data_IF_047273903552
#
_entry.id   IF_047273903552
#
_cell.length_a   1.000
_cell.length_b   1.000
_cell.length_c   1.000
_cell.angle_alpha   90.00
_cell.angle_beta   90.00
_cell.angle_gamma   90.00
#
_symmetry.space_group_name_H-M   'P 1'
#
loop_
_entity.id
_entity.type
_entity.pdbx_description
1 polymer ?
#
# COMPACT_ATOMS: atom_id res chain seq x y z
N UNK A 1 10.93 6.52 0.51
CA UNK A 1 9.29 5.67 -0.15
C UNK A 1 8.73 6.98 -1.39
N UNK A 2 8.31 6.02 -2.19
CA UNK A 2 7.18 6.26 -3.18
C UNK A 2 5.97 5.52 -3.61
N UNK A 3 4.75 6.55 -2.89
CA UNK A 3 3.69 6.06 -2.73
C UNK A 3 2.89 6.44 -4.11
N UNK A 4 2.12 5.11 -4.41
CA UNK A 4 1.37 5.47 -5.53
C UNK A 4 -0.20 5.04 -5.00
N UNK A 5 -1.35 5.74 -4.73
CA UNK A 5 -2.48 5.74 -4.06
C UNK A 5 -1.99 5.63 -2.56
N UNK A 6 -2.45 6.34 -1.98
CA UNK A 6 -1.67 6.81 -0.49
C UNK A 6 -2.16 5.67 0.42
N UNK A 7 -1.34 5.07 1.04
CA UNK A 7 -2.10 3.41 2.12
C UNK A 7 -1.97 4.16 2.99
N UNK A 8 -1.51 5.25 3.82
CA UNK A 8 -1.73 5.66 4.87
C UNK A 8 -1.78 7.60 4.70
N UNK A 9 -2.55 7.77 5.11
CA UNK A 9 -2.69 9.21 4.98
C UNK A 9 -1.72 10.16 6.09
N UNK A 10 -0.97 11.41 5.93
CA UNK A 10 -0.27 11.96 7.05
C UNK A 10 -1.40 12.68 8.11
N UNK A 11 -2.69 12.81 7.39
CA UNK A 11 -3.23 12.88 8.60
C UNK A 11 -4.23 12.03 9.59
N UNK A 12 -3.83 10.75 9.15
CA UNK A 12 -4.37 9.82 10.11
C UNK A 12 -3.27 9.45 10.69
N UNK A 13 -2.51 9.27 10.47
CA UNK A 13 -1.05 9.17 11.16
C UNK A 13 -0.79 10.21 12.46
N UNK A 14 -1.63 11.25 12.53
CA UNK A 14 -1.79 12.87 13.30
C UNK A 14 -2.92 12.29 14.06
N UNK A 15 -3.97 12.28 13.40
CA UNK A 15 -5.41 11.72 14.29
C UNK A 15 -5.34 10.47 15.31
N UNK A 16 -4.52 9.23 15.04
CA UNK A 16 -4.43 8.40 15.56
C UNK A 16 -3.10 8.20 16.26
N UNK A 17 -2.59 9.51 16.48
CA UNK A 17 -1.17 9.84 17.45
C UNK A 17 -0.46 8.44 16.91
N UNK A 18 0.37 8.07 15.49
CA UNK A 18 1.05 7.26 15.15
C UNK A 18 1.96 7.67 15.13
N UNK A 19 3.00 7.67 16.22
CA UNK A 19 4.59 7.99 15.81
C UNK A 19 5.66 6.88 15.87
N UNK A 20 6.26 6.84 14.74
CA UNK A 20 7.21 6.06 14.81
C UNK A 20 8.26 5.65 15.97
N UNK A 21 8.40 5.05 16.56
CA UNK A 21 9.44 4.62 17.63
C UNK A 21 10.77 4.73 17.23
N UNK A 22 11.62 5.79 18.10
CA UNK A 22 12.87 6.00 17.56
C UNK A 22 14.12 4.91 17.68
N UNK A 23 14.42 4.45 16.25
CA UNK A 23 15.36 3.35 15.91
C UNK A 23 17.17 3.42 16.57
N UNK A 24 17.34 2.47 17.28
CA UNK A 24 18.85 2.69 17.74
C UNK A 24 19.70 2.54 16.71
N UNK A 25 21.29 1.96 16.95
CA UNK A 25 22.12 1.22 16.27
C UNK A 25 21.96 -0.42 16.37
N UNK A 26 21.44 -0.20 17.88
CA UNK A 26 21.01 -2.17 18.08
C UNK A 26 20.27 -2.39 17.07
N UNK A 27 18.99 -2.10 16.74
CA UNK A 27 18.19 -2.28 15.63
C UNK A 27 18.60 -2.02 14.34
N UNK A 28 19.40 -1.28 14.65
CA UNK A 28 20.42 -1.22 12.51
C UNK A 28 21.05 -2.10 12.57
N UNK A 29 21.76 -3.27 13.79
CA UNK A 29 22.57 -3.58 13.37
C UNK A 29 21.78 -5.28 13.30
N UNK A 30 21.00 -5.19 13.70
CA UNK A 30 19.78 -6.70 13.90
C UNK A 30 19.15 -6.88 12.66
N UNK A 31 18.91 -5.72 11.64
CA UNK A 31 18.40 -5.59 10.63
C UNK A 31 19.60 -6.25 9.26
N UNK A 32 21.14 -5.59 10.02
CA UNK A 32 22.31 -5.68 9.17
C UNK A 32 22.51 -7.15 9.05
N UNK A 33 22.15 -8.13 9.65
CA UNK A 33 22.38 -9.46 10.15
C UNK A 33 21.50 -10.29 8.93
N UNK A 34 20.19 -9.69 8.80
CA UNK A 34 19.23 -10.33 7.74
C UNK A 34 19.09 -9.82 6.55
N UNK A 35 19.81 -8.86 6.38
CA UNK A 35 19.79 -7.89 4.66
C UNK A 35 21.23 -7.67 4.26
N UNK A 36 21.45 -8.51 2.78
CA UNK A 36 22.61 -8.31 2.29
C UNK A 36 22.74 -7.20 1.76
N UNK A 37 24.25 -6.41 1.74
CA UNK A 37 24.63 -4.89 0.70
C UNK A 37 25.11 -5.10 -0.56
N UNK A 38 25.06 -6.60 -0.69
CA UNK A 38 25.80 -6.81 -1.92
C UNK A 38 24.02 -6.45 -2.92
N UNK A 39 23.87 -5.75 -4.12
CA UNK A 39 23.09 -5.63 -5.26
C UNK A 39 23.35 -7.08 -5.83
N UNK A 40 23.94 -8.10 -6.17
CA UNK A 40 24.18 -9.18 -6.69
C UNK A 40 23.76 -10.40 -5.83
N UNK A 41 23.28 -10.66 -4.76
CA UNK A 41 22.70 -11.05 -3.57
C UNK A 41 21.46 -10.89 -3.63
N UNK A 42 20.47 -12.02 -3.27
CA UNK A 42 19.12 -11.58 -2.96
C UNK A 42 19.33 -10.50 -1.52
N UNK A 43 18.10 -9.85 -1.19
CA UNK A 43 18.89 -8.89 -0.42
C UNK A 43 18.01 -8.96 0.77
N UNK A 44 17.12 -9.79 1.11
CA UNK A 44 16.55 -10.25 2.28
C UNK A 44 16.91 -11.70 2.88
N UNK A 45 18.38 -12.14 3.12
CA UNK A 45 18.90 -13.59 3.48
C UNK A 45 17.92 -14.48 3.96
N UNK A 46 16.86 -13.60 4.76
CA UNK A 46 15.88 -14.81 5.71
C UNK A 46 15.07 -14.52 6.05
N UNK A 47 13.68 -14.13 4.82
CA UNK A 47 12.63 -13.09 5.37
C UNK A 47 11.46 -13.56 6.42
N UNK A 48 11.50 -14.85 6.56
CA UNK A 48 10.91 -15.11 8.19
C UNK A 48 11.88 -15.03 9.25
N UNK A 49 13.25 -14.82 9.38
CA UNK A 49 13.61 -14.24 10.56
C UNK A 49 13.67 -12.86 10.62
N UNK A 50 13.28 -12.09 9.52
CA UNK A 50 13.11 -10.73 9.34
C UNK A 50 11.81 -10.22 9.92
N UNK A 51 11.04 -10.72 9.64
CA UNK A 51 9.37 -10.46 10.66
C UNK A 51 9.18 -11.26 11.53
N UNK A 52 9.70 -12.22 11.88
CA UNK A 52 9.79 -12.89 13.55
C UNK A 52 10.80 -11.66 14.42
N UNK A 53 12.20 -11.74 14.45
CA UNK A 53 13.01 -10.72 15.15
C UNK A 53 12.54 -9.49 14.84
N UNK A 54 12.60 -8.90 13.66
CA UNK A 54 12.40 -7.25 13.60
C UNK A 54 11.37 -6.69 13.56
N UNK A 55 10.25 -7.56 13.36
CA UNK A 55 8.82 -6.69 13.32
C UNK A 55 7.85 -7.96 14.69
N UNK A 56 8.35 -8.49 15.25
CA UNK A 56 7.93 -9.41 16.59
C UNK A 56 6.95 -10.68 15.95
N UNK A 57 7.04 -10.61 14.76
CA UNK A 57 5.76 -11.83 13.91
C UNK A 57 5.84 -13.03 14.57
N UNK A 58 4.51 -13.83 15.27
CA UNK A 58 4.46 -14.64 15.91
C UNK A 58 4.23 -15.90 14.84
N UNK A 59 4.49 -16.93 14.84
CA UNK A 59 4.64 -18.04 13.90
C UNK A 59 3.40 -19.01 14.34
N UNK A 60 2.70 -19.26 15.42
CA UNK A 60 1.31 -19.44 15.25
C UNK A 60 0.11 -18.72 15.09
N UNK A 61 0.46 -17.18 14.25
CA UNK A 61 -0.53 -16.04 13.95
C UNK A 61 -0.45 -16.33 12.96
N UNK A 62 0.58 -17.11 11.61
CA UNK A 62 1.02 -16.77 10.23
C UNK A 62 0.75 -18.20 9.81
N UNK A 63 0.07 -18.45 9.47
CA UNK A 63 -0.32 -19.56 7.87
C UNK A 63 0.51 -19.67 7.40
N UNK A 64 1.40 -20.85 6.79
CA UNK A 64 2.49 -20.80 6.26
C UNK A 64 3.86 -21.07 6.39
N UNK A 65 4.38 -19.83 7.25
CA UNK A 65 5.40 -19.75 8.13
C UNK A 65 6.24 -20.80 8.87
N UNK A 66 7.18 -21.15 9.25
CA UNK A 66 7.72 -21.94 9.49
C UNK A 66 7.36 -22.04 11.39
N UNK A 67 6.58 -23.58 11.17
CA UNK A 67 6.34 -23.48 12.76
C UNK A 67 4.79 -23.17 12.83
N UNK A 68 4.54 -22.01 11.86
CA UNK A 68 3.05 -22.03 12.02
C UNK A 68 2.06 -22.58 11.72
N UNK A 69 0.82 -22.45 11.51
CA UNK A 69 -0.22 -23.29 10.76
C UNK A 69 -0.15 -23.49 9.37
N UNK A 70 -1.32 -24.49 9.07
CA UNK A 70 -0.91 -24.92 7.32
C UNK A 70 -1.88 -23.36 6.84
N UNK A 71 -1.01 -23.25 5.00
CA UNK A 71 -1.93 -22.44 4.58
C UNK A 71 -2.81 -22.96 4.02
N UNK A 72 -4.53 -22.26 4.04
CA UNK A 72 -5.65 -22.69 3.34
C UNK A 72 -5.71 -22.48 2.25
N UNK A 73 -6.22 -23.94 0.83
CA UNK A 73 -6.53 -23.56 -0.09
C UNK A 73 -7.47 -22.72 -1.08
N UNK A 74 -8.24 -22.07 0.56
CA UNK A 74 -9.04 -21.29 0.06
C UNK A 74 -8.38 -19.56 -0.46
N UNK A 75 -6.88 -19.39 0.06
CA UNK A 75 -6.62 -18.52 -0.31
C UNK A 75 -5.75 -18.52 -1.70
N UNK A 76 -5.44 -19.35 -2.42
CA UNK A 76 -5.37 -19.94 -3.84
C UNK A 76 -6.47 -19.11 -4.95
N UNK A 77 -6.01 -18.49 -6.08
CA UNK A 77 -6.34 -18.01 -6.87
C UNK A 77 -5.88 -19.11 -7.90
N UNK A 78 -6.63 -20.28 -8.82
CA UNK A 78 -6.11 -20.40 -9.72
C UNK A 78 -6.90 -19.69 -11.17
N UNK A 79 -5.84 -19.54 -12.33
CA UNK A 79 -6.09 -18.48 -13.54
C UNK A 79 -6.15 -19.78 -14.63
N UNK A 80 -7.14 -20.27 -14.79
CA UNK A 80 -6.84 -21.34 -16.06
C UNK A 80 -6.32 -20.35 -17.53
N UNK A 81 -7.05 -19.14 -17.90
CA UNK A 81 -6.86 -18.67 -19.35
C UNK A 81 -5.21 -18.58 -19.22
N UNK A 82 -4.03 -18.56 -17.74
CA UNK A 82 -2.85 -18.49 -17.63
C UNK A 82 -2.46 -19.54 -17.78
N UNK A 83 -2.89 -20.79 -17.18
CA UNK A 83 -2.41 -21.73 -16.95
C UNK A 83 -1.67 -21.52 -15.60
N UNK A 84 -1.98 -20.82 -14.43
CA UNK A 84 -1.15 -20.79 -13.47
C UNK A 84 -2.21 -20.39 -12.07
N UNK A 85 -1.53 -20.48 -11.25
CA UNK A 85 -2.34 -20.52 -9.72
C UNK A 85 -1.53 -19.12 -8.95
N UNK A 86 -1.71 -18.33 -8.62
CA UNK A 86 -1.49 -17.38 -7.54
C UNK A 86 -1.69 -17.91 -6.19
N UNK A 87 -0.79 -17.78 -5.16
CA UNK A 87 -0.91 -17.92 -4.02
C UNK A 87 -0.08 -17.25 -3.18
N UNK A 88 -0.56 -17.07 -2.02
CA UNK A 88 0.56 -16.25 -1.28
C UNK A 88 1.44 -17.72 -0.54
N UNK A 89 2.16 -16.63 0.38
CA UNK A 89 3.24 -17.38 0.80
C UNK A 89 3.05 -17.58 2.63
N UNK A 90 2.24 -16.68 3.06
CA UNK A 90 2.00 -16.71 4.49
C UNK A 90 0.48 -15.86 4.53
N UNK A 91 -0.08 -16.53 5.42
CA UNK A 91 -1.44 -15.51 5.89
C UNK A 91 -1.28 -15.36 7.88
N UNK A 92 -1.60 -14.02 7.05
CA UNK A 92 -1.65 -13.29 9.23
C UNK A 92 -2.99 -13.23 9.70
N UNK A 93 -3.36 -14.16 10.41
CA UNK A 93 -4.75 -13.96 11.44
C UNK A 93 -5.34 -12.53 11.86
N UNK A 94 -6.35 -12.65 11.25
CA UNK A 94 -6.96 -11.21 12.39
C UNK A 94 -7.96 -12.06 13.55
N UNK A 95 -7.14 -11.18 14.83
CA UNK A 95 -7.22 -11.65 15.92
C UNK A 95 -8.93 -11.82 16.40
N UNK A 96 -9.41 -10.34 15.70
CA UNK A 96 -10.95 -10.12 15.41
C UNK A 96 -11.91 -11.07 15.41
N UNK A 97 -11.46 -12.15 14.62
CA UNK A 97 -12.19 -13.20 14.61
C UNK A 97 -13.30 -13.21 13.38
N UNK A 98 -13.55 -12.25 13.09
CA UNK A 98 -14.63 -12.07 11.87
C UNK A 98 -14.99 -13.05 10.58
N UNK A 99 -15.31 -12.43 9.74
CA UNK A 99 -15.95 -13.71 8.52
C UNK A 99 -14.39 -13.86 7.49
N UNK A 100 -13.47 -12.87 7.49
CA UNK A 100 -12.59 -12.80 7.08
C UNK A 100 -11.25 -12.94 7.90
N UNK A 101 -11.18 -14.55 8.26
CA UNK A 101 -9.95 -14.49 9.26
C UNK A 101 -8.51 -14.41 8.69
N UNK A 102 -8.38 -13.40 7.86
CA UNK A 102 -7.41 -12.80 7.07
C UNK A 102 -7.39 -11.46 6.94
N UNK A 103 -5.99 -11.04 7.91
CA UNK A 103 -5.70 -9.74 7.72
C UNK A 103 -5.21 -8.84 6.44
N UNK A 104 -4.00 -9.77 6.42
CA UNK A 104 -2.58 -9.63 5.92
C UNK A 104 -2.65 -10.95 4.72
N UNK A 105 -2.02 -10.79 3.79
CA UNK A 105 -1.87 -12.31 3.34
C UNK A 105 0.03 -11.65 2.41
N UNK A 106 0.94 -12.71 2.94
CA UNK A 106 2.19 -12.03 2.16
C UNK A 106 2.29 -12.79 0.91
N UNK A 107 3.29 -12.26 -0.10
CA UNK A 107 3.91 -12.81 -1.28
C UNK A 107 5.37 -12.30 -1.12
N UNK A 108 6.15 -13.67 -1.38
CA UNK A 108 7.70 -13.66 -1.29
C UNK A 108 7.59 -13.99 -2.86
N UNK A 109 8.46 -13.02 -3.26
CA UNK A 109 9.25 -12.89 -4.97
C UNK A 109 10.48 -13.73 -5.04
N UNK A 110 11.22 -14.24 -5.95
CA UNK A 110 12.20 -14.68 -6.36
C UNK A 110 13.45 -13.58 -6.36
N UNK A 111 14.42 -13.91 -6.75
CA UNK A 111 15.66 -12.96 -6.74
C UNK A 111 15.45 -12.52 -7.92
N UNK A 112 16.00 -11.03 -8.24
CA UNK A 112 15.70 -10.42 -9.72
C UNK A 112 14.35 -9.73 -9.97
N UNK A 113 13.42 -10.54 -9.57
CA UNK A 113 11.85 -9.97 -9.76
C UNK A 113 11.68 -8.56 -9.35
N UNK A 114 11.39 -7.98 -10.66
CA UNK A 114 10.86 -6.25 -9.93
C UNK A 114 9.34 -6.41 -10.19
N UNK A 115 8.89 -5.69 -9.08
CA UNK A 115 7.22 -5.65 -8.90
C UNK A 115 6.61 -4.81 -10.32
N UNK A 116 7.34 -4.12 -10.99
CA UNK A 116 6.80 -3.27 -11.65
C UNK A 116 7.05 -3.85 -13.03
N UNK A 117 7.72 -5.14 -13.35
CA UNK A 117 8.15 -5.62 -14.28
C UNK A 117 7.19 -6.60 -15.06
N UNK A 118 6.36 -5.95 -16.86
CA UNK A 118 5.67 -6.91 -17.18
C UNK A 118 6.49 -8.41 -17.82
N UNK A 119 5.52 -9.59 -18.00
CA UNK A 119 6.27 -10.54 -18.37
C UNK A 119 7.15 -11.43 -18.00
N UNK A 120 6.87 -10.98 -16.53
CA UNK A 120 7.26 -11.95 -15.77
C UNK A 120 7.14 -13.51 -15.58
N UNK A 121 5.92 -13.87 -15.96
CA UNK A 121 4.99 -14.88 -16.52
C UNK A 121 4.92 -15.07 -17.86
N UNK A 122 5.18 -15.94 -18.50
CA UNK A 122 5.22 -16.00 -19.97
C UNK A 122 3.64 -16.15 -20.59
N UNK A 123 3.10 -15.31 -21.65
CA UNK A 123 1.79 -15.39 -21.88
C UNK A 123 0.70 -13.83 -20.85
N UNK A 124 1.53 -14.19 -19.55
CA UNK A 124 0.57 -12.71 -19.02
C UNK A 124 1.04 -11.40 -18.55
N UNK A 125 0.76 -10.36 -19.39
CA UNK A 125 1.27 -8.98 -19.29
C UNK A 125 1.17 -8.65 -18.15
N UNK A 126 0.59 -9.07 -17.16
CA UNK A 126 0.75 -8.30 -15.79
C UNK A 126 2.15 -8.36 -14.94
N UNK A 127 2.01 -7.50 -13.77
CA UNK A 127 3.44 -7.09 -13.28
C UNK A 127 3.24 -7.96 -12.29
N UNK A 128 4.26 -8.65 -11.55
CA UNK A 128 3.77 -8.81 -10.24
C UNK A 128 2.68 -8.15 -8.95
N UNK A 129 3.43 -7.40 -9.42
CA UNK A 129 2.13 -5.99 -8.76
C UNK A 129 0.71 -6.37 -8.95
N UNK A 130 0.44 -6.07 -9.97
CA UNK A 130 -1.35 -6.00 -10.68
C UNK A 130 -1.69 -7.69 -10.41
N UNK A 131 -0.79 -8.74 -10.36
CA UNK A 131 -0.83 -10.16 -10.20
C UNK A 131 -1.56 -10.48 -8.74
N UNK A 132 -0.87 -9.91 -7.93
CA UNK A 132 -0.73 -9.95 -6.07
C UNK A 132 -1.94 -9.36 -5.98
N UNK A 133 -2.38 -7.85 -6.51
CA UNK A 133 -3.59 -7.39 -6.18
C UNK A 133 -4.74 -7.90 -6.62
N UNK A 134 -4.97 -8.54 -7.64
CA UNK A 134 -5.64 -9.30 -8.36
C UNK A 134 -6.10 -10.80 -7.28
N UNK A 135 -5.01 -11.60 -6.73
CA UNK A 135 -4.79 -11.94 -5.28
C UNK A 135 -5.69 -11.60 -4.46
N UNK A 136 -5.17 -10.73 -4.22
CA UNK A 136 -6.25 -9.53 -2.56
C UNK A 136 -7.63 -9.67 -2.95
N UNK A 137 -8.01 -9.31 -4.30
CA UNK A 137 -9.30 -9.19 -4.41
C UNK A 137 -10.07 -10.18 -4.67
N UNK A 138 -9.82 -11.58 -5.03
CA UNK A 138 -9.93 -12.48 -5.37
C UNK A 138 -10.72 -13.39 -3.92
N UNK A 139 -9.32 -13.10 -3.06
CA UNK A 139 -9.40 -13.98 -1.76
C UNK A 139 -10.20 -12.96 -0.57
N UNK A 140 -10.79 -11.84 -0.92
CA UNK A 140 -11.09 -10.83 -0.33
C UNK A 140 -10.15 -10.04 0.99
N UNK A 141 -9.19 -10.74 0.74
CA UNK A 141 -8.15 -9.92 1.69
C UNK A 141 -7.75 -8.70 1.22
N UNK A 142 -8.08 -8.13 2.17
CA UNK A 142 -8.00 -6.50 1.54
C UNK A 142 -6.52 -5.64 1.46
N UNK A 143 -5.90 -6.19 2.45
CA UNK A 143 -4.31 -6.23 2.79
C UNK A 143 -3.32 -6.99 2.24
N UNK A 144 -2.09 -6.67 1.45
CA UNK A 144 -0.86 -7.63 1.09
C UNK A 144 0.46 -7.08 1.77
N UNK A 145 1.44 -7.80 1.32
CA UNK A 145 2.91 -7.65 1.94
C UNK A 145 3.38 -8.39 0.86
N UNK A 146 3.83 -7.54 -0.31
CA UNK A 146 4.94 -7.88 -0.94
C UNK A 146 6.66 -8.46 -1.17
N UNK A 147 7.27 -9.11 -0.59
CA UNK A 147 8.79 -8.99 -0.72
C UNK A 147 9.30 -9.07 -1.71
N UNK A 148 10.30 -8.61 -2.20
CA UNK A 148 11.32 -8.49 -3.56
C UNK A 148 12.77 -8.32 -3.14
N UNK A 149 13.35 -8.59 -3.92
CA UNK A 149 14.96 -8.05 -3.44
C UNK A 149 15.03 -6.10 -3.88
N UNK A 150 13.90 -5.98 -4.10
CA UNK A 150 13.99 -4.44 -4.37
C UNK A 150 13.51 -3.97 -2.90
N UNK A 151 12.25 -4.22 -2.71
CA UNK A 151 11.19 -3.35 -1.32
C UNK A 151 10.13 -4.40 -1.26
N UNK A 152 9.87 -4.26 0.38
CA UNK A 152 8.97 -4.76 0.76
C UNK A 152 8.21 -3.69 0.27
N UNK A 153 6.76 -4.21 -0.01
CA UNK A 153 5.74 -3.38 -0.54
C UNK A 153 4.32 -3.75 0.37
N UNK A 154 3.91 -2.83 1.14
CA UNK A 154 2.50 -2.97 1.19
C UNK A 154 1.48 -2.37 0.52
N UNK A 155 0.75 -3.07 0.21
CA UNK A 155 -0.74 -3.09 -1.15
C UNK A 155 -1.83 -2.75 0.26
N UNK A 156 -2.51 -2.25 -0.30
CA UNK A 156 -4.24 -2.44 0.22
C UNK A 156 -5.08 -1.96 -1.32
N UNK A 157 -5.53 -3.08 -1.27
CA UNK A 157 -6.69 -3.06 -2.84
C UNK A 157 -8.04 -3.73 -2.32
N UNK A 158 -8.73 -3.45 -1.50
CA UNK A 158 -10.17 -3.57 -0.65
C UNK A 158 -11.32 -3.91 -2.68
N UNK A 159 -11.96 -4.83 -2.37
CA UNK A 159 -12.91 -5.18 -3.69
C UNK A 159 -13.75 -4.04 -3.98
N UNK A 160 -14.05 -3.18 -5.45
CA UNK A 160 -14.29 -2.43 -5.69
C UNK A 160 -14.02 -1.16 -5.67
N UNK A 161 -12.67 -1.11 -4.86
CA UNK A 161 -12.05 0.34 -4.31
C UNK A 161 -10.95 0.58 -5.53
N UNK A 162 -10.03 1.75 -5.63
CA UNK A 162 -8.68 2.25 -6.59
C UNK A 162 -7.54 1.38 -5.45
N UNK A 163 -6.87 1.02 -5.70
CA UNK A 163 -6.02 0.17 -4.42
C UNK A 163 -4.67 1.38 -4.08
N UNK A 164 -3.91 1.30 -3.11
CA UNK A 164 -3.08 2.06 -3.00
C UNK A 164 -1.66 0.90 -2.16
N UNK A 165 0.13 1.91 -2.88
CA UNK A 165 1.24 0.58 -2.00
C UNK A 165 1.97 1.90 -1.60
N UNK A 166 2.48 1.13 -0.18
CA UNK A 166 3.79 1.58 0.36
C UNK A 166 5.02 0.86 -0.02
N UNK A 167 5.94 1.32 -0.52
CA UNK A 167 7.72 0.61 -0.86
C UNK A 167 8.57 1.42 0.40
N UNK A 168 9.22 0.11 0.82
CA UNK A 168 10.17 0.30 2.17
C UNK A 168 11.39 -0.43 1.11
N UNK A 169 12.64 0.31 0.59
CA UNK A 169 13.49 -0.48 -0.02
C UNK A 169 14.56 -1.24 0.96
N UNK A 170 14.89 -2.64 0.50
CA UNK A 170 15.36 -3.62 1.89
C UNK A 170 16.52 -2.87 2.54
N UNK A 171 17.50 -3.23 1.11
CA UNK A 171 18.75 -2.74 1.38
C UNK A 171 18.98 -1.17 2.16
N UNK A 172 18.02 -0.42 2.34
CA UNK A 172 18.05 1.05 2.81
C UNK A 172 17.75 0.56 4.81
N UNK A 173 16.90 -0.49 4.66
CA UNK A 173 16.53 -0.32 6.16
C UNK A 173 17.70 -1.41 7.00
N UNK A 174 18.78 -1.42 6.43
CA UNK A 174 19.81 -1.82 7.14
C UNK A 174 21.25 -0.45 7.13
N UNK A 175 20.56 0.83 6.80
CA UNK A 175 21.49 1.52 7.04
C UNK A 175 21.39 2.78 7.81
N UNK A 176 22.37 3.44 8.77
CA UNK A 176 21.83 4.67 9.78
C UNK A 176 21.11 5.52 8.88
N UNK A 177 20.99 5.84 7.84
CA UNK A 177 20.32 6.41 6.89
C UNK A 177 18.54 6.18 6.88
N UNK A 178 18.50 5.00 7.23
CA UNK A 178 17.20 4.11 6.95
C UNK A 178 15.89 3.83 8.14
N UNK A 179 17.18 4.33 9.35
CA UNK A 179 16.41 4.68 10.40
C UNK A 179 15.08 4.38 10.52
N UNK A 180 14.53 6.18 10.53
CA UNK A 180 13.46 6.63 10.40
C UNK A 180 12.62 5.74 9.14
N UNK A 181 12.88 5.47 8.08
CA UNK A 181 12.25 4.55 7.01
C UNK A 181 11.76 3.20 7.66
N UNK A 182 13.11 2.21 8.76
CA UNK A 182 12.39 1.28 9.65
C UNK A 182 11.13 1.70 10.81
N UNK A 183 11.79 2.88 11.44
CA UNK A 183 10.52 3.26 12.31
C UNK A 183 9.14 2.98 11.64
N UNK A 184 8.77 3.67 10.56
CA UNK A 184 7.58 3.55 9.25
C UNK A 184 7.44 2.45 9.38
N UNK A 185 8.60 1.30 9.12
CA UNK A 185 7.92 -0.34 8.56
C UNK A 185 7.33 -0.97 9.73
N UNK A 186 8.17 -0.68 11.29
CA UNK A 186 7.56 -1.19 11.94
C UNK A 186 6.42 -0.15 12.82
N UNK A 187 6.47 0.63 12.61
CA UNK A 187 4.52 1.38 12.75
C UNK A 187 3.48 0.54 12.47
N UNK A 188 3.98 0.07 11.20
CA UNK A 188 2.62 -0.57 10.03
C UNK A 188 2.81 -1.81 10.42
N UNK A 189 3.68 -2.69 10.75
CA UNK A 189 3.88 -4.20 11.11
C UNK A 189 4.26 -5.02 11.81
N UNK A 190 4.53 -3.86 12.76
CA UNK A 190 4.75 -4.72 14.38
C UNK A 190 3.97 -5.59 15.01
N UNK A 191 4.35 -6.18 15.75
CA UNK A 191 3.13 -7.26 16.86
C UNK A 191 2.26 -6.36 17.09
N UNK A 192 2.09 -5.56 17.72
CA UNK A 192 1.58 -4.43 17.96
C UNK A 192 0.11 -4.24 17.01
N UNK A 193 0.63 -3.72 16.04
CA UNK A 193 -0.10 -3.41 14.83
C UNK A 193 -1.13 -4.23 14.66
N UNK A 194 -0.49 -5.61 14.18
CA UNK A 194 -0.84 -6.90 13.58
C UNK A 194 -2.38 -7.18 14.79
N UNK A 195 -1.56 -7.77 15.67
CA UNK A 195 -1.77 -8.57 16.92
C UNK A 195 -2.95 -7.79 17.98
N UNK A 196 -1.85 -6.78 19.10
CA UNK A 196 -1.99 -6.39 20.35
C UNK A 196 -2.92 -5.42 20.71
N UNK A 197 -2.78 -4.12 19.21
CA UNK A 197 -2.92 -2.64 19.67
C UNK A 197 -4.52 -2.96 19.71
N UNK A 198 -5.38 -1.96 20.29
CA UNK A 198 -6.89 -1.67 19.99
C UNK A 198 -7.37 -1.86 18.77
N UNK A 199 -8.40 -2.64 18.38
CA UNK A 199 -8.97 -2.44 16.83
C UNK A 199 -9.29 -1.01 15.82
N UNK A 200 -9.31 0.04 16.53
CA UNK A 200 -8.95 0.99 16.01
C UNK A 200 -8.15 1.70 15.68
N UNK A 201 -6.93 1.14 16.15
CA UNK A 201 -5.43 1.70 15.65
C UNK A 201 -4.41 0.23 14.91
N UNK A 202 -5.12 -1.10 15.17
CA UNK A 202 -4.81 -2.18 14.12
C UNK A 202 -4.67 -1.71 12.12
N UNK A 203 -3.70 -2.26 12.07
CA UNK A 203 -3.37 -2.49 10.41
C UNK A 203 -4.83 -2.10 9.45
N UNK A 204 -5.52 -3.22 9.49
CA UNK A 204 -6.88 -2.71 8.47
C UNK A 204 -7.78 -1.69 8.87
N UNK A 205 -7.68 -0.99 10.30
CA UNK A 205 -8.03 -0.15 10.86
C UNK A 205 -7.48 1.15 10.20
N UNK A 206 -6.49 1.37 10.69
CA UNK A 206 -5.44 2.50 9.81
C UNK A 206 -5.21 2.54 8.65
N UNK A 207 -5.60 1.23 7.54
CA UNK A 207 -5.13 1.58 6.30
C UNK A 207 -6.94 1.84 5.47
N UNK A 208 -8.02 1.54 6.40
CA UNK A 208 -9.23 2.01 5.65
C UNK A 208 -9.10 3.72 6.25
N UNK A 209 -8.97 3.60 7.31
CA UNK A 209 -8.74 5.23 7.82
C UNK A 209 -7.92 6.49 6.56
N UNK A 210 -7.22 5.57 6.54
CA UNK A 210 -5.90 6.20 5.53
C UNK A 210 -6.33 6.50 4.50
N UNK A 211 -7.54 5.38 3.87
CA UNK A 211 -8.36 5.69 2.12
C UNK A 211 -9.21 7.00 2.23
N UNK A 212 -9.94 7.00 3.63
CA UNK A 212 -11.20 7.40 4.01
C UNK A 212 -10.58 8.83 4.00
N UNK A 213 -9.18 9.30 4.55
CA UNK A 213 -8.61 10.60 4.60
C UNK A 213 -8.13 10.88 3.21
N UNK A 214 -7.37 10.08 2.54
CA UNK A 214 -6.96 10.51 0.82
C UNK A 214 -8.35 10.96 0.53
N UNK A 215 -9.20 10.75 0.30
CA UNK A 215 -10.57 10.69 -0.72
C UNK A 215 -10.93 11.56 -0.19
N UNK A 216 -11.11 12.45 1.03
CA UNK A 216 -11.89 13.82 1.61
C UNK A 216 -10.71 14.58 1.09
N UNK A 217 -8.99 14.40 1.36
CA UNK A 217 -8.39 14.99 0.65
C UNK A 217 -8.82 15.47 -1.27
N UNK A 218 -8.51 14.58 -1.62
CA UNK A 218 -8.89 14.60 -3.01
C UNK A 218 -10.68 15.33 -3.50
N UNK A 219 -11.42 15.28 -2.54
CA UNK A 219 -12.43 16.34 -2.20
C UNK A 219 -12.32 17.41 -2.32
N UNK A 220 -11.56 17.90 -1.24
CA UNK A 220 -11.58 18.80 -0.58
C UNK A 220 -10.55 19.81 -2.19
N UNK A 221 -9.39 18.93 -2.09
CA UNK A 221 -8.38 19.71 -3.38
C UNK A 221 -9.17 20.21 -5.06
N UNK A 222 -10.49 19.04 -5.14
CA UNK A 222 -10.92 19.20 -6.23
C UNK A 222 -11.66 20.70 -6.12
N UNK A 223 -12.82 20.86 -5.23
CA UNK A 223 -13.58 21.96 -4.63
C UNK A 223 -12.50 23.51 -4.72
N UNK A 224 -11.59 23.00 -4.28
CA UNK A 224 -10.53 24.39 -3.82
C UNK A 224 -9.89 24.75 -5.27
N UNK A 225 -9.30 23.79 -6.52
CA UNK A 225 -9.14 24.17 -7.94
C UNK A 225 -10.85 24.66 -8.60
N UNK A 226 -11.42 23.84 -8.32
CA UNK A 226 -13.21 24.57 -8.94
C UNK A 226 -13.19 25.73 -8.49
N UNK A 227 -12.94 26.08 -7.21
CA UNK A 227 -13.55 27.67 -6.69
C UNK A 227 -11.99 28.56 -6.88
N UNK A 228 -10.52 28.18 -7.34
CA UNK A 228 -9.22 29.14 -7.59
C UNK A 228 -10.37 29.64 -9.42
N UNK A 229 -10.67 27.87 -10.14
CA UNK A 229 -11.03 28.59 -11.37
C UNK A 229 -12.11 29.33 -11.26
N UNK A 230 -12.99 29.22 -10.98
CA UNK A 230 -14.34 30.38 -10.84
C UNK A 230 -13.46 32.04 -10.65
N UNK A 231 -12.78 31.98 -9.62
CA UNK A 231 -12.22 33.36 -9.25
C UNK A 231 -11.72 33.72 -10.33
N UNK A 232 -11.30 33.12 -10.93
CA UNK A 232 -10.39 33.11 -12.16
C UNK A 232 -11.01 33.80 -13.21
N UNK A 233 -12.18 33.04 -13.97
CA UNK A 233 -13.30 33.53 -14.43
C UNK A 233 -13.52 35.11 -14.27
N UNK A 234 -13.70 35.12 -13.04
CA UNK A 234 -15.12 36.17 -12.80
C UNK A 234 -13.68 37.10 -12.58
N UNK A 235 -12.54 36.97 -12.46
CA UNK A 235 -11.60 38.46 -12.70
C UNK A 235 -11.20 38.91 -14.14
N UNK A 236 -11.11 37.42 -15.29
CA UNK A 236 -11.07 37.87 -16.52
C UNK A 236 -12.58 38.61 -16.51
N UNK A 237 -13.54 38.43 -16.46
CA UNK A 237 -14.81 38.29 -16.91
C UNK A 237 -14.72 40.02 -16.20
N UNK A 238 -14.16 40.57 -15.18
CA UNK A 238 -14.11 41.97 -14.54
C UNK A 238 -13.29 42.56 -15.17
N UNK A 239 -12.12 42.09 -16.29
CA UNK A 239 -11.01 42.79 -16.43
C UNK A 239 -11.62 43.08 -17.78
N UNK A 240 -12.17 42.48 -18.54
CA UNK A 240 -12.74 42.40 -19.76
C UNK A 240 -14.03 41.71 -19.95
N UNK A 241 -15.24 42.37 -19.67
CA UNK A 241 -16.53 42.01 -19.40
C UNK A 241 -16.89 41.61 -21.57
N UNK A 242 -16.38 42.94 -22.22
CA UNK A 242 -16.64 42.53 -23.49
C UNK A 242 -16.13 41.27 -24.55
N UNK A 243 -14.64 41.08 -24.70
CA UNK A 243 -14.57 39.72 -24.83
C UNK A 243 -15.01 38.65 -24.50
N UNK A 244 -15.17 38.71 -22.80
CA UNK A 244 -16.15 37.12 -22.35
C UNK A 244 -17.63 37.46 -22.74
N UNK A 245 -18.35 38.32 -22.92
CA UNK A 245 -19.67 38.53 -23.87
C UNK A 245 -19.56 37.71 -25.39
N UNK A 246 -18.21 38.14 -26.15
CA UNK A 246 -18.64 37.77 -27.27
C UNK A 246 -18.08 35.96 -27.34
N UNK A 247 -17.08 36.03 -26.30
CA UNK A 247 -16.86 34.40 -26.37
C UNK A 247 -18.19 33.64 -26.17
N UNK A 248 -18.81 34.22 -25.03
CA UNK A 248 -20.27 33.00 -25.23
C UNK A 248 -20.94 33.11 -26.14
N UNK A 249 -21.20 34.08 -26.83
CA UNK A 249 -21.79 33.94 -28.21
C UNK A 249 -21.47 32.97 -29.61
N UNK A 250 -20.34 33.31 -29.28
CA UNK A 250 -19.72 32.46 -30.71
C UNK A 250 -19.46 31.02 -29.89
N UNK A 251 -19.00 30.65 -28.74
CA UNK A 251 -18.72 29.40 -28.50
C UNK A 251 -19.33 28.56 -27.00
N UNK A 252 -20.39 28.66 -26.87
CA UNK A 252 -21.06 28.85 -25.90
C UNK A 252 -20.81 27.00 -24.64
N UNK A 253 -20.26 26.13 -25.60
CA UNK A 253 -20.36 25.23 -24.91
C UNK A 253 -18.64 24.73 -24.03
N UNK A 254 -18.26 26.06 -24.19
CA UNK A 254 -16.64 26.02 -23.33
C UNK A 254 -16.78 26.85 -22.20
N UNK A 255 -18.04 27.08 -21.87
CA UNK A 255 -18.41 28.00 -20.59
C UNK A 255 -19.28 27.26 -19.42
N UNK A 256 -19.51 26.25 -20.27
CA UNK A 256 -20.50 25.29 -19.11
C UNK A 256 -21.79 25.73 -18.41
N UNK A 257 -22.25 26.67 -19.53
CA UNK A 257 -23.39 27.61 -19.08
C UNK A 257 -24.78 26.99 -19.76
N UNK A 258 -24.72 25.04 -20.22
CA UNK A 258 -25.99 24.84 -20.39
C UNK A 258 -26.48 23.64 -19.56
N UNK A 259 -26.74 23.91 -18.12
CA UNK A 259 -28.31 23.66 -17.99
C UNK A 259 -28.61 24.65 -16.60
N UNK A 260 -29.41 25.90 -16.31
CA UNK A 260 -30.18 25.66 -15.69
C UNK A 260 -31.68 27.26 -16.44
N UNK A 261 -32.40 26.45 -16.40
CA UNK A 261 -33.27 26.88 -16.86
C UNK A 261 -34.61 25.97 -15.94
#
# INVERSE_FOLDING_TARGET
MQPVGLVVAPAVVKDLILEPTPQSQIDSAEVELLVDSDPMKPAMIDPWAFVEMILGWEARLVAGAPGGPALPDSLNLRLPEYDTILSPDWAVLDPSGGEQPWQLIVRLEGPGIDPDQRGALGGWEATPHQRFERLLRETGVSAGLMVTDKDIRLIYAPKGETSGWLAFPIRSLATVGGRAMLGGLKLMLDRGRLFTDAEDRRLPAVLKKGREAQAAVSTALAEQVLGALHELLRGLNAADPGAIRKLAVIRPAILGLTHFR
#
